data_IF_142367817694
#
_entry.id   IF_142367817694
#
_cell.length_a   1.000
_cell.length_b   1.000
_cell.length_c   1.000
_cell.angle_alpha   90.00
_cell.angle_beta   90.00
_cell.angle_gamma   90.00
#
_symmetry.space_group_name_H-M   'P 1'
#
loop_
_entity.id
_entity.type
_entity.pdbx_description
1 polymer ?
#
# COMPACT_ATOMS: atom_id res chain seq x y z
N UNK A 1 -9.76 7.41 31.60
CA UNK A 1 -8.35 6.98 30.56
C UNK A 1 -9.14 7.38 29.37
N UNK A 2 -10.19 7.42 28.74
CA UNK A 2 -11.33 7.16 27.43
C UNK A 2 -10.59 8.61 26.98
N UNK A 3 -11.26 9.41 27.47
CA UNK A 3 -11.48 10.52 26.88
C UNK A 3 -10.46 11.02 26.64
N UNK A 4 -9.01 11.62 27.37
CA UNK A 4 -7.79 11.76 27.70
C UNK A 4 -6.78 11.20 26.18
N UNK A 5 -7.14 9.68 25.77
CA UNK A 5 -7.09 8.85 24.99
C UNK A 5 -7.39 9.30 23.64
N UNK A 6 -8.67 9.58 23.53
CA UNK A 6 -9.40 10.56 22.65
C UNK A 6 -9.09 11.90 22.07
N UNK A 7 -8.29 12.44 22.73
CA UNK A 7 -8.23 14.01 22.95
C UNK A 7 -6.83 13.93 22.12
N UNK A 8 -5.62 13.22 22.53
CA UNK A 8 -4.75 12.70 22.09
C UNK A 8 -4.36 12.04 20.44
N UNK A 9 -5.76 10.85 19.88
CA UNK A 9 -5.44 10.95 18.50
C UNK A 9 -5.93 12.22 17.49
N UNK A 10 -7.37 12.85 18.33
CA UNK A 10 -8.06 13.65 17.45
C UNK A 10 -6.56 14.75 16.71
N UNK A 11 -5.78 14.94 18.27
CA UNK A 11 -4.22 16.17 17.69
C UNK A 11 -3.68 15.42 16.74
N UNK A 12 -3.10 14.28 16.97
CA UNK A 12 -2.18 13.64 16.06
C UNK A 12 -3.19 13.11 14.58
N UNK A 13 -4.18 13.70 14.60
CA UNK A 13 -4.67 12.89 13.22
C UNK A 13 -4.90 14.80 12.22
N UNK A 14 -4.78 15.88 13.48
CA UNK A 14 -5.21 16.89 12.96
C UNK A 14 -3.30 17.20 12.07
N UNK A 15 -2.14 17.00 13.00
CA UNK A 15 -1.13 17.40 12.84
C UNK A 15 -0.41 16.27 11.47
N UNK A 16 -1.28 14.90 11.63
CA UNK A 16 -1.22 13.87 10.36
C UNK A 16 -1.63 14.86 8.88
N UNK A 17 -2.83 15.69 8.87
CA UNK A 17 -3.74 16.40 7.92
C UNK A 17 -2.71 17.37 7.52
N UNK A 18 -2.27 18.29 8.70
CA UNK A 18 -1.27 19.42 8.37
C UNK A 18 -0.07 19.09 7.36
N UNK A 19 0.24 17.82 8.06
CA UNK A 19 1.94 16.90 7.13
C UNK A 19 1.43 16.88 5.98
N UNK A 20 0.16 15.55 5.77
CA UNK A 20 -0.27 15.80 4.46
C UNK A 20 -0.72 16.70 3.65
N UNK A 21 -1.13 18.32 4.22
CA UNK A 21 -1.62 18.74 3.30
C UNK A 21 0.11 19.37 2.77
N UNK A 22 1.07 19.48 3.51
CA UNK A 22 2.45 20.31 3.58
C UNK A 22 2.89 19.47 2.51
N UNK A 23 2.92 18.40 2.45
CA UNK A 23 3.39 17.63 1.63
C UNK A 23 2.95 17.24 0.25
N UNK A 24 1.71 17.63 0.12
CA UNK A 24 1.17 17.34 -1.62
C UNK A 24 1.17 18.77 -1.99
N UNK A 25 0.58 20.02 -1.23
CA UNK A 25 0.18 21.29 -1.63
C UNK A 25 0.72 21.62 -3.13
N UNK A 26 2.65 21.52 -2.98
CA UNK A 26 3.33 22.28 -3.66
C UNK A 26 3.42 21.43 -5.19
N UNK A 27 3.06 20.42 -5.53
CA UNK A 27 3.02 19.57 -6.54
C UNK A 27 1.98 20.05 -7.09
N UNK A 28 0.54 20.30 -6.47
CA UNK A 28 -0.57 20.83 -7.07
C UNK A 28 -0.91 22.20 -7.67
N UNK A 29 -0.07 23.22 -6.60
CA UNK A 29 0.56 24.20 -6.80
C UNK A 29 1.41 24.65 -8.10
N UNK A 30 2.04 23.70 -8.72
CA UNK A 30 2.76 23.78 -9.34
C UNK A 30 2.00 23.34 -10.78
N UNK A 31 1.16 22.11 -10.56
CA UNK A 31 0.34 22.05 -11.61
C UNK A 31 -0.72 22.26 -11.81
N UNK A 32 -1.13 23.69 -11.20
CA UNK A 32 -2.16 24.53 -11.81
C UNK A 32 -1.37 25.78 -12.47
N UNK A 33 0.00 26.22 -12.30
CA UNK A 33 1.02 27.03 -12.69
C UNK A 33 1.34 26.52 -14.32
N UNK A 34 1.44 24.92 -14.10
CA UNK A 34 2.14 24.90 -15.43
C UNK A 34 1.25 24.50 -16.31
N UNK A 35 0.02 24.04 -16.51
CA UNK A 35 -1.47 23.58 -17.18
C UNK A 35 -2.28 24.35 -17.13
N UNK A 36 -2.21 25.59 -17.06
CA UNK A 36 -3.68 27.13 -16.74
C UNK A 36 -4.80 26.37 -16.15
N UNK A 37 -4.94 25.51 -15.15
CA UNK A 37 -6.26 25.43 -14.69
C UNK A 37 -6.32 24.07 -14.74
N UNK A 38 -5.33 23.50 -16.06
CA UNK A 38 -6.24 21.96 -16.16
C UNK A 38 -5.97 20.73 -15.40
N UNK A 39 -6.38 20.28 -14.52
CA UNK A 39 -6.48 19.53 -13.58
C UNK A 39 -6.16 18.06 -14.15
N UNK A 40 -7.25 17.79 -15.08
CA UNK A 40 -7.33 16.51 -15.74
C UNK A 40 -5.87 16.17 -15.84
N UNK A 41 -5.30 17.13 -17.43
CA UNK A 41 -3.55 16.95 -17.81
C UNK A 41 -2.79 16.43 -16.73
N UNK A 42 -2.96 17.23 -15.54
CA UNK A 42 -2.36 16.66 -14.54
C UNK A 42 -2.53 15.29 -14.17
N UNK A 43 -3.83 14.79 -13.92
CA UNK A 43 -4.21 13.19 -13.27
C UNK A 43 -3.70 12.78 -14.15
N UNK A 44 -3.78 13.11 -15.67
CA UNK A 44 -3.38 11.74 -16.60
C UNK A 44 -2.17 11.30 -17.09
N UNK A 45 -1.14 12.45 -16.40
CA UNK A 45 0.05 12.59 -16.79
C UNK A 45 0.50 11.85 -15.22
N UNK A 46 -0.10 11.18 -14.24
CA UNK A 46 0.69 10.84 -13.10
C UNK A 46 0.17 10.03 -13.33
N UNK A 47 -0.87 8.86 -14.03
CA UNK A 47 -1.56 8.00 -13.93
C UNK A 47 -0.53 7.51 -15.29
N UNK A 48 0.11 6.08 -14.94
CA UNK A 48 0.55 5.23 -15.65
C UNK A 48 -0.40 4.65 -16.96
N UNK A 49 -1.60 4.73 -16.01
CA UNK A 49 -3.02 3.97 -17.08
C UNK A 49 -4.27 4.78 -16.89
N UNK A 50 -3.75 5.69 -18.47
CA UNK A 50 -4.73 6.86 -18.71
C UNK A 50 -6.27 6.19 -18.62
N UNK A 51 -6.53 5.01 -18.36
CA UNK A 51 -7.95 4.33 -18.59
C UNK A 51 -8.20 4.76 -16.99
N UNK A 52 -7.84 5.17 -15.69
CA UNK A 52 -8.97 5.03 -14.72
C UNK A 52 -9.72 6.10 -14.73
N UNK A 53 -9.11 6.99 -15.32
CA UNK A 53 -9.52 8.08 -14.88
C UNK A 53 -11.13 8.23 -16.04
N UNK A 54 -11.34 7.55 -17.16
CA UNK A 54 -12.67 7.26 -17.55
C UNK A 54 -13.64 6.53 -17.09
N UNK A 55 -12.79 5.45 -16.32
CA UNK A 55 -13.45 4.57 -15.94
C UNK A 55 -14.02 5.08 -14.11
N UNK A 56 -13.12 6.07 -13.59
CA UNK A 56 -13.52 7.07 -12.28
C UNK A 56 -14.76 8.04 -13.17
N UNK A 57 -14.86 8.23 -14.02
CA UNK A 57 -16.05 9.29 -14.24
C UNK A 57 -17.45 8.80 -14.72
N UNK A 58 -17.34 7.39 -15.25
CA UNK A 58 -17.93 6.47 -15.47
C UNK A 58 -19.11 5.68 -14.43
N UNK A 59 -18.05 5.36 -13.76
CA UNK A 59 -18.39 5.45 -12.26
C UNK A 59 -18.99 5.87 -11.56
N UNK A 60 -18.75 7.19 -11.34
CA UNK A 60 -19.50 8.79 -10.95
C UNK A 60 -20.96 8.61 -11.66
N UNK A 61 -21.52 8.11 -12.57
CA UNK A 61 -22.63 8.65 -13.56
C UNK A 61 -23.11 6.91 -13.00
N UNK A 62 -22.40 6.38 -12.38
CA UNK A 62 -23.18 4.60 -12.05
C UNK A 62 -22.94 3.71 -13.36
N UNK A 63 -22.44 3.97 -13.52
CA UNK A 63 -22.37 3.17 -15.66
C UNK A 63 -21.18 2.13 -14.89
N UNK A 64 -20.97 1.04 -14.82
CA UNK A 64 -20.52 0.25 -13.91
C UNK A 64 -19.88 -0.88 -15.32
N UNK A 65 -20.09 -0.69 -16.32
CA UNK A 65 -19.90 -1.25 -17.45
C UNK A 65 -19.13 -0.14 -18.17
N UNK A 66 -18.45 0.61 -18.40
CA UNK A 66 -17.85 0.79 -19.23
C UNK A 66 -17.25 0.78 -20.33
N UNK A 67 -17.51 0.96 -21.72
CA UNK A 67 -17.37 0.44 -22.87
C UNK A 67 -16.04 0.56 -23.12
N UNK A 68 -15.18 -0.12 -22.14
CA UNK A 68 -13.95 -0.53 -22.56
C UNK A 68 -13.42 -1.59 -23.73
N UNK A 69 -14.29 -2.40 -23.45
CA UNK A 69 -14.52 -3.21 -24.48
C UNK A 69 -15.39 -2.69 -25.84
N UNK A 70 -14.71 -2.74 -26.83
CA UNK A 70 -15.76 -3.09 -28.11
C UNK A 70 -16.52 -4.39 -27.83
N UNK A 71 -16.93 -4.62 -26.88
CA UNK A 71 -17.58 -6.42 -26.67
C UNK A 71 -19.43 -5.96 -27.27
N UNK A 72 -19.42 -6.16 -28.27
CA UNK A 72 -20.34 -6.46 -28.84
C UNK A 72 -21.64 -6.98 -28.34
N UNK A 73 -21.36 -7.98 -26.98
CA UNK A 73 -22.66 -8.48 -26.25
C UNK A 73 -22.80 -7.78 -24.71
N UNK A 74 -22.55 -7.01 -24.62
CA UNK A 74 -23.32 -5.84 -23.62
C UNK A 74 -23.60 -6.03 -22.22
N UNK A 75 -22.93 -7.11 -21.45
CA UNK A 75 -22.66 -7.44 -20.25
C UNK A 75 -21.44 -7.99 -19.84
N UNK A 76 -20.29 -7.05 -19.87
CA UNK A 76 -18.59 -6.87 -19.37
C UNK A 76 -19.11 -6.65 -18.33
N UNK A 77 -18.47 -6.35 -17.25
CA UNK A 77 -18.44 -6.20 -15.92
C UNK A 77 -16.75 -5.63 -15.91
N UNK A 78 -17.03 -4.36 -15.66
CA UNK A 78 -15.74 -4.01 -15.26
C UNK A 78 -14.51 -5.16 -15.10
N UNK A 79 -13.79 -5.29 -15.37
CA UNK A 79 -12.46 -6.14 -14.98
C UNK A 79 -11.29 -5.32 -13.76
N UNK A 80 -11.22 -3.89 -13.12
CA UNK A 80 -10.59 -3.60 -12.68
C UNK A 80 -11.18 -4.04 -11.38
N UNK A 81 -9.93 -3.50 -10.59
CA UNK A 81 -9.98 -3.77 -9.11
C UNK A 81 -11.13 -2.35 -8.49
N UNK A 82 -12.78 -2.86 -8.07
CA UNK A 82 -13.34 -2.37 -7.71
C UNK A 82 -13.41 -1.28 -7.07
N UNK A 83 -13.04 -1.62 -5.85
CA UNK A 83 -13.03 -0.70 -4.45
C UNK A 83 -12.10 0.76 -4.41
N UNK A 84 -10.55 0.59 -4.94
CA UNK A 84 -10.58 1.75 -5.44
C UNK A 84 -10.66 2.55 -6.29
N UNK A 85 -11.32 2.45 -7.40
CA UNK A 85 -11.55 2.61 -8.31
C UNK A 85 -13.13 3.66 -7.89
N UNK A 86 -13.94 2.86 -7.15
CA UNK A 86 -15.28 2.94 -6.27
C UNK A 86 -15.19 4.38 -5.55
N UNK A 87 -14.07 4.29 -4.68
CA UNK A 87 -14.13 5.54 -4.18
C UNK A 87 -13.29 6.70 -4.76
N UNK A 88 -12.73 7.10 -5.37
CA UNK A 88 -12.30 7.84 -6.42
C UNK A 88 -13.61 8.18 -7.42
N UNK A 89 -14.60 7.17 -7.29
CA UNK A 89 -16.39 8.21 -8.23
C UNK A 89 -16.61 8.77 -6.91
N UNK A 90 -16.91 8.42 -5.81
CA UNK A 90 -18.14 8.79 -5.39
C UNK A 90 -17.64 10.34 -4.78
N UNK A 91 -16.16 10.13 -4.55
CA UNK A 91 -15.61 11.99 -4.25
C UNK A 91 -15.54 12.72 -5.74
N UNK A 92 -15.83 11.75 -7.04
CA UNK A 92 -15.76 12.33 -8.07
C UNK A 92 -17.14 13.19 -8.60
N UNK A 93 -18.19 12.26 -7.86
CA UNK A 93 -19.24 12.48 -8.02
C UNK A 93 -19.99 14.06 -7.12
N UNK A 94 -18.83 14.08 -6.33
CA UNK A 94 -19.39 14.99 -5.11
C UNK A 94 -18.72 16.30 -5.88
N UNK A 95 -17.37 16.32 -5.80
CA UNK A 95 -16.30 17.50 -5.78
C UNK A 95 -15.65 17.69 -7.44
N UNK A 96 -16.21 16.95 -8.15
CA UNK A 96 -15.80 16.48 -9.30
C UNK A 96 -14.39 16.35 -9.41
N UNK A 97 -13.41 17.16 -10.52
CA UNK A 97 -12.03 16.56 -10.84
C UNK A 97 -11.01 17.04 -9.67
N UNK A 98 -11.72 17.92 -8.57
CA UNK A 98 -10.41 18.19 -7.60
C UNK A 98 -10.80 17.06 -6.34
N UNK A 99 -11.45 16.04 -6.82
CA UNK A 99 -11.47 14.58 -5.96
C UNK A 99 -10.13 14.24 -5.49
N UNK A 100 -9.64 14.39 -6.81
CA UNK A 100 -8.06 13.61 -7.25
C UNK A 100 -6.95 14.53 -6.15
N UNK A 101 -6.97 16.04 -6.00
CA UNK A 101 -6.26 16.68 -4.81
C UNK A 101 -6.98 16.22 -3.15
N UNK A 102 -8.30 16.03 -3.14
CA UNK A 102 -8.38 15.79 -2.15
C UNK A 102 -8.01 14.05 -1.58
N UNK A 103 -8.23 13.25 -2.40
CA UNK A 103 -8.06 12.32 -1.85
C UNK A 103 -6.53 11.86 -2.09
N UNK A 104 -5.92 12.28 -2.44
CA UNK A 104 -4.49 12.28 -2.26
C UNK A 104 -3.68 13.09 -0.99
N UNK A 105 -4.15 14.12 -0.38
CA UNK A 105 -3.81 14.82 0.40
C UNK A 105 -4.60 13.81 1.61
N UNK A 106 -5.81 13.07 1.99
CA UNK A 106 -6.44 12.74 2.78
C UNK A 106 -5.97 11.03 2.84
N UNK A 107 -6.13 10.50 1.84
CA UNK A 107 -4.53 9.44 2.02
C UNK A 107 -3.27 9.49 2.33
N UNK A 108 -2.60 10.52 2.02
CA UNK A 108 -1.37 10.98 2.41
C UNK A 108 -1.33 11.25 4.07
N UNK A 109 -2.49 11.76 4.28
CA UNK A 109 -2.59 12.01 6.16
C UNK A 109 -3.16 10.86 6.80
N UNK A 110 -3.58 10.15 6.30
CA UNK A 110 -4.10 8.41 6.42
C UNK A 110 -2.97 7.55 6.84
N UNK A 111 -1.97 7.49 5.77
CA UNK A 111 -1.03 7.17 6.13
C UNK A 111 0.17 7.20 7.13
N UNK A 112 0.30 8.87 7.11
CA UNK A 112 0.81 9.14 8.22
C UNK A 112 0.20 8.73 9.61
N UNK A 113 -0.88 8.90 9.66
CA UNK A 113 -1.76 8.36 11.11
C UNK A 113 -1.58 6.98 11.29
N UNK A 114 -1.76 5.93 10.41
CA UNK A 114 -1.72 4.94 10.57
C UNK A 114 -0.06 4.54 11.15
N UNK A 115 0.92 4.79 10.10
CA UNK A 115 1.93 4.63 10.61
C UNK A 115 2.47 5.04 12.17
N UNK A 116 2.09 6.26 12.46
CA UNK A 116 2.48 6.62 13.78
C UNK A 116 1.81 5.82 14.92
N UNK A 117 0.31 5.19 14.55
CA UNK A 117 -0.33 4.55 15.15
C UNK A 117 0.60 3.44 15.48
N UNK A 118 0.91 2.89 14.44
CA UNK A 118 1.89 1.62 14.53
C UNK A 118 2.95 1.70 15.34
N UNK A 119 3.90 2.57 14.92
CA UNK A 119 5.24 2.75 15.70
C UNK A 119 4.09 2.92 17.88
N UNK A 120 3.34 3.78 18.07
CA UNK A 120 3.12 3.83 18.93
C UNK A 120 3.27 2.26 19.77
N UNK A 121 1.85 1.99 19.28
CA UNK A 121 1.78 0.41 19.58
C UNK A 121 3.71 -0.35 19.68
N UNK A 122 4.11 -0.16 18.93
CA UNK A 122 5.45 -0.52 19.03
C UNK A 122 6.13 -0.46 20.07
N UNK A 123 5.66 0.81 20.70
CA UNK A 123 6.44 1.09 22.41
C UNK A 123 7.70 2.48 21.42
N UNK A 124 7.33 3.12 20.73
CA UNK A 124 8.25 4.24 20.21
C UNK A 124 8.02 5.44 20.97
N UNK A 125 8.54 6.36 21.31
CA UNK A 125 8.20 7.65 21.61
C UNK A 125 7.72 8.35 20.81
N UNK A 126 6.34 9.00 21.24
CA UNK A 126 5.43 9.82 20.36
C UNK A 126 6.22 10.72 18.96
N UNK A 127 6.78 11.62 19.58
CA UNK A 127 7.46 12.32 18.92
C UNK A 127 9.04 12.10 17.75
N UNK A 128 9.17 10.76 18.17
CA UNK A 128 10.08 10.12 16.83
C UNK A 128 8.93 9.06 16.05
N UNK A 129 8.15 8.65 16.50
CA UNK A 129 7.26 7.96 15.80
C UNK A 129 6.78 9.06 14.68
N UNK A 130 6.31 10.51 14.89
CA UNK A 130 6.13 10.93 13.82
C UNK A 130 7.07 10.75 12.66
N UNK A 131 8.37 11.25 13.22
CA UNK A 131 9.59 11.52 12.25
C UNK A 131 9.84 9.51 11.63
N UNK A 132 9.27 8.62 12.21
CA UNK A 132 9.50 7.86 11.31
C UNK A 132 8.56 7.53 10.43
N UNK A 133 7.39 7.96 10.99
CA UNK A 133 5.98 7.76 9.64
C UNK A 133 6.58 8.97 8.64
N UNK A 134 6.96 9.86 8.68
CA UNK A 134 7.41 10.75 7.65
C UNK A 134 8.53 10.36 6.61
N UNK A 135 8.98 9.66 7.78
CA UNK A 135 10.23 8.95 6.88
C UNK A 135 10.55 7.93 5.76
N UNK A 136 9.14 7.07 6.57
CA UNK A 136 8.86 5.82 5.43
C UNK A 136 8.36 6.14 4.52
N UNK A 137 7.43 7.34 4.58
CA UNK A 137 6.62 8.08 3.57
C UNK A 137 7.49 9.07 2.37
N UNK A 138 8.39 9.30 3.11
CA UNK A 138 9.93 9.67 2.24
C UNK A 138 10.76 9.07 1.13
N UNK A 139 11.03 8.11 2.07
CA UNK A 139 12.26 6.84 2.02
C UNK A 139 12.27 6.99 0.29
N UNK A 140 11.03 6.19 -0.64
CA UNK A 140 10.94 5.84 -1.92
C UNK A 140 11.55 7.63 -2.83
N UNK A 141 11.10 8.14 -2.31
CA UNK A 141 11.86 9.32 -3.08
C UNK A 141 13.22 9.70 -2.60
N UNK A 142 13.70 9.34 -1.75
CA UNK A 142 15.31 9.78 -0.86
C UNK A 142 15.94 8.59 -1.92
N UNK A 143 15.61 7.59 -1.60
CA UNK A 143 16.01 6.09 -2.52
C UNK A 143 16.46 6.26 -3.72
N UNK A 144 15.41 6.94 -4.46
CA UNK A 144 15.46 7.31 -5.80
C UNK A 144 16.58 8.42 -6.07
N UNK A 145 16.51 9.72 -5.57
CA UNK A 145 17.34 10.47 -5.16
C UNK A 145 18.73 10.31 -4.98
N UNK A 146 18.98 9.35 -4.23
CA UNK A 146 19.93 8.53 -4.33
C UNK A 146 20.84 7.64 -5.09
N UNK A 147 20.14 6.91 -6.05
CA UNK A 147 20.16 6.38 -7.15
C UNK A 147 21.82 6.55 -8.03
N UNK A 148 22.37 7.59 -7.79
CA UNK A 148 23.15 8.67 -8.44
C UNK A 148 24.67 7.79 -7.76
N UNK A 149 24.56 7.17 -6.67
CA UNK A 149 25.54 6.36 -6.23
C UNK A 149 25.69 5.13 -6.66
N UNK A 150 25.17 4.93 -7.96
CA UNK A 150 25.64 3.69 -8.85
C UNK A 150 25.76 2.21 -7.72
N UNK A 151 25.11 1.82 -6.29
CA UNK A 151 25.11 1.07 -5.99
C UNK A 151 24.22 -0.01 -6.55
N UNK A 152 24.58 -0.85 -7.43
CA UNK A 152 23.54 -2.31 -8.54
C UNK A 152 22.45 -3.02 -7.02
N UNK A 153 22.81 -2.67 -6.26
CA UNK A 153 21.95 -3.56 -5.14
C UNK A 153 21.03 -2.89 -4.73
N UNK A 154 21.10 -1.26 -4.59
CA UNK A 154 20.47 -0.61 -4.38
C UNK A 154 19.24 -0.60 -5.77
N UNK A 155 19.52 -0.98 -6.55
CA UNK A 155 18.17 -0.30 -7.47
C UNK A 155 16.87 -1.55 -8.05
N UNK A 156 17.38 -2.63 -7.61
CA UNK A 156 16.49 -3.69 -7.24
C UNK A 156 15.46 -2.90 -5.76
N UNK A 157 16.03 -2.35 -4.86
CA UNK A 157 15.68 -1.90 -3.41
C UNK A 157 14.67 -0.40 -4.03
N UNK A 158 15.29 -0.10 -4.68
CA UNK A 158 14.14 1.46 -4.91
C UNK A 158 13.37 1.59 -6.10
N UNK A 159 13.34 0.23 -6.63
CA UNK A 159 12.21 -0.44 -7.77
C UNK A 159 11.24 -0.24 -7.18
N UNK A 160 11.54 -1.01 -6.18
CA UNK A 160 10.13 -2.11 -5.49
C UNK A 160 9.88 -1.20 -4.72
N UNK A 161 10.99 -0.20 -3.59
CA UNK A 161 10.40 0.76 -2.70
C UNK A 161 9.62 1.98 -3.33
N UNK A 162 9.36 2.43 -4.61
CA UNK A 162 8.57 2.93 -5.15
C UNK A 162 7.59 2.62 -5.10
N UNK A 163 6.88 0.86 -5.45
CA UNK A 163 5.79 0.60 -5.30
C UNK A 163 4.81 0.53 -4.26
N UNK A 164 5.71 0.96 -2.28
CA UNK A 164 5.73 1.80 -1.53
C UNK A 164 4.22 2.30 -1.01
N UNK A 165 5.26 3.29 -1.76
CA UNK A 165 4.04 4.47 -1.51
C UNK A 165 4.22 5.32 -2.88
N UNK A 166 3.37 4.99 -4.24
CA UNK A 166 2.90 5.46 -5.39
C UNK A 166 1.83 6.22 -4.74
N UNK A 167 2.43 7.47 -4.88
CA UNK A 167 1.26 8.77 -5.02
C UNK A 167 0.25 8.72 -6.41
N UNK A 168 0.39 7.21 -6.72
CA UNK A 168 -0.33 6.94 -8.12
C UNK A 168 -1.95 6.69 -7.85
N UNK A 169 -2.92 7.44 -8.62
CA UNK A 169 -4.52 6.98 -8.40
C UNK A 169 -4.72 6.19 -9.16
N UNK A 170 -6.15 5.26 -9.31
CA UNK A 170 -6.12 5.41 -7.70
C UNK A 170 -5.51 4.12 -7.26
N UNK A 171 -4.05 3.51 -7.43
CA UNK A 171 -3.60 2.11 -7.08
C UNK A 171 -1.97 2.68 -7.08
N UNK A 172 -1.59 2.59 -6.24
CA UNK A 172 -1.46 1.79 -4.69
C UNK A 172 -1.80 2.57 -3.85
N UNK A 173 -2.16 4.13 -4.14
CA UNK A 173 -2.23 4.97 -2.50
C UNK A 173 -3.46 4.16 -1.83
N UNK A 174 -4.77 3.52 -2.44
CA UNK A 174 -6.01 3.57 -1.44
C UNK A 174 -5.71 2.19 -1.19
N UNK A 175 -5.05 1.29 -2.15
CA UNK A 175 -5.03 -0.40 -1.83
C UNK A 175 -3.98 -0.75 -0.70
N UNK A 176 -2.68 0.18 -0.18
CA UNK A 176 -1.67 0.18 0.73
C UNK A 176 -2.32 0.65 2.03
N UNK A 177 -3.39 1.39 1.84
CA UNK A 177 -3.74 2.11 3.17
C UNK A 177 -4.95 0.94 3.61
N UNK A 178 -5.83 -0.17 3.39
CA UNK A 178 -5.94 -1.49 3.77
C UNK A 178 -4.97 -2.04 4.03
N UNK A 179 -4.03 -2.50 3.54
CA UNK A 179 -2.45 -3.42 3.95
C UNK A 179 -2.10 -2.93 5.45
N UNK A 180 -1.87 -1.52 5.84
CA UNK A 180 -1.36 -0.83 6.96
C UNK A 180 -2.37 -0.60 7.80
N UNK A 181 -3.76 -0.38 7.72
CA UNK A 181 -4.66 -0.86 8.88
C UNK A 181 -4.70 -1.87 8.96
N UNK A 182 -4.74 -2.80 8.46
CA UNK A 182 -4.90 -4.29 8.68
C UNK A 182 -3.39 -4.92 9.37
N UNK A 183 -2.63 -4.23 9.18
CA UNK A 183 -0.96 -4.77 9.89
C UNK A 183 -1.10 -4.08 11.57
N UNK A 184 -1.45 -2.94 11.33
CA UNK A 184 -2.31 -2.37 12.52
C UNK A 184 -2.73 -2.81 13.61
N UNK A 185 -4.21 -3.15 12.84
CA UNK A 185 -5.02 -4.18 13.79
C UNK A 185 -4.68 -5.66 14.10
N UNK A 186 -3.61 -5.75 13.26
CA UNK A 186 -3.02 -7.26 13.65
C UNK A 186 -2.34 -7.43 14.91
N UNK A 187 -1.74 -6.42 14.54
CA UNK A 187 -0.89 -5.69 15.94
C UNK A 187 -1.44 -5.50 16.97
N UNK A 188 -2.39 -4.94 16.82
CA UNK A 188 -3.60 -4.56 17.96
C UNK A 188 -4.32 -5.81 18.59
N UNK A 189 -4.65 -6.89 17.81
CA UNK A 189 -5.31 -8.23 18.09
C UNK A 189 -3.78 -9.07 18.91
N UNK A 190 -2.27 -8.70 18.31
CA UNK A 190 -1.37 -9.62 18.98
C UNK A 190 -1.45 -9.35 20.18
N UNK A 191 -1.62 -7.73 20.56
CA UNK A 191 -1.53 -7.64 21.79
C UNK A 191 -2.34 -7.60 23.09
N UNK A 192 -3.58 -7.64 22.67
CA UNK A 192 -4.74 -7.70 22.98
C UNK A 192 -4.83 -9.08 23.85
N UNK A 193 -5.12 -9.52 25.08
CA UNK A 193 -5.33 -10.18 25.81
C UNK A 193 -6.55 -11.34 25.91
N UNK A 194 -8.00 -10.54 25.28
CA UNK A 194 -9.10 -10.95 25.34
C UNK A 194 -10.35 -10.42 24.62
N UNK A 195 -11.24 -10.61 23.98
CA UNK A 195 -12.50 -10.04 23.71
C UNK A 195 -11.65 -9.83 22.10
N UNK A 196 -11.74 -11.06 21.58
CA UNK A 196 -11.02 -10.64 20.16
C UNK A 196 -11.92 -10.28 19.21
N UNK A 197 -13.15 -10.56 19.79
CA UNK A 197 -14.14 -10.44 18.31
C UNK A 197 -14.48 -9.07 17.35
N UNK A 198 -14.25 -7.69 18.34
CA UNK A 198 -14.58 -6.89 17.58
C UNK A 198 -12.69 -7.29 16.21
N UNK A 199 -12.12 -7.48 16.44
CA UNK A 199 -10.64 -8.11 15.68
C UNK A 199 -10.93 -8.57 14.94
N UNK A 200 -11.14 -10.20 14.96
CA UNK A 200 -11.78 -10.48 14.00
C UNK A 200 -12.21 -9.72 12.65
N UNK A 201 -13.65 -8.98 13.01
CA UNK A 201 -15.02 -8.65 12.28
C UNK A 201 -13.89 -7.75 11.26
N UNK A 202 -13.20 -6.81 12.21
CA UNK A 202 -12.19 -5.74 11.55
C UNK A 202 -11.33 -6.25 10.67
N UNK A 203 -10.78 -7.32 10.70
CA UNK A 203 -9.48 -8.03 9.76
C UNK A 203 -10.61 -8.69 8.83
N UNK A 204 -11.69 -9.42 8.72
CA UNK A 204 -12.49 -10.19 7.85
C UNK A 204 -12.69 -8.83 7.08
N UNK A 205 -13.31 -7.77 7.50
CA UNK A 205 -14.04 -6.71 6.18
C UNK A 205 -12.77 -6.20 5.95
N UNK A 206 -11.66 -5.36 6.33
CA UNK A 206 -10.27 -5.74 5.42
C UNK A 206 -9.69 -5.90 4.81
N UNK A 207 -9.79 -7.65 5.31
CA UNK A 207 -8.88 -9.04 3.89
C UNK A 207 -10.38 -8.66 2.81
N UNK A 208 -11.64 -8.42 2.83
CA UNK A 208 -12.42 -8.73 2.38
C UNK A 208 -12.42 -7.31 1.22
N UNK A 209 -12.30 -6.30 1.72
CA UNK A 209 -11.96 -4.74 0.94
C UNK A 209 -10.38 -5.12 -0.03
N UNK A 210 -9.39 -5.20 0.74
CA UNK A 210 -7.78 -5.87 0.03
C UNK A 210 -8.33 -6.45 -0.99
N UNK A 211 -9.36 -7.52 -1.32
CA UNK A 211 -9.21 -8.42 -2.07
C UNK A 211 -9.74 -7.48 -3.59
N UNK A 212 -10.63 -6.76 -3.75
CA UNK A 212 -11.52 -6.06 -4.27
C UNK A 212 -10.54 -4.96 -4.65
N UNK A 213 -9.81 -4.38 -4.35
CA UNK A 213 -8.76 -2.92 -4.40
C UNK A 213 -7.34 -3.41 -5.01
N UNK A 214 -6.80 -4.70 -4.26
CA UNK A 214 -5.64 -5.24 -4.73
C UNK A 214 -4.94 -6.80 -4.20
N UNK A 215 -5.66 -7.72 -4.86
CA UNK A 215 -6.09 -9.39 -4.80
C UNK A 215 -4.93 -9.77 -4.36
N UNK A 216 -3.22 -9.39 -5.15
CA UNK A 216 -2.48 -9.70 -4.43
C UNK A 216 -2.02 -9.80 -2.63
N UNK A 217 -2.20 -8.67 -2.40
CA UNK A 217 -2.12 -8.00 -0.79
C UNK A 217 -3.08 -8.90 0.27
N UNK A 218 -4.20 -9.29 -0.17
CA UNK A 218 -5.01 -10.14 0.64
C UNK A 218 -4.48 -11.93 0.81
N UNK A 219 -3.93 -12.15 -0.29
CA UNK A 219 -2.95 -13.22 -0.06
C UNK A 219 -1.60 -12.95 1.28
N UNK A 220 -1.40 -11.94 1.11
CA UNK A 220 -0.37 -11.71 2.51
C UNK A 220 -1.21 -11.44 3.86
N UNK A 221 -2.55 -10.54 3.52
CA UNK A 221 -2.55 -10.56 4.49
C UNK A 221 -3.25 -11.61 5.23
N UNK A 222 -4.18 -12.82 4.40
CA UNK A 222 -4.63 -13.80 4.84
C UNK A 222 -3.44 -14.42 5.31
N UNK A 223 -1.95 -14.62 5.24
CA UNK A 223 -0.79 -15.70 5.61
C UNK A 223 -0.79 -15.07 6.84
N UNK A 224 -0.71 -13.22 6.98
CA UNK A 224 0.20 -12.52 7.79
C UNK A 224 -0.66 -12.76 9.05
N UNK A 225 -2.24 -12.97 9.16
CA UNK A 225 -2.92 -12.87 10.14
C UNK A 225 -2.91 -14.50 10.23
N UNK A 226 -2.57 -15.35 9.75
CA UNK A 226 -3.02 -17.12 9.99
C UNK A 226 -1.68 -17.43 10.93
N UNK A 227 -0.15 -16.78 10.16
CA UNK A 227 0.67 -17.03 11.16
C UNK A 227 1.34 -16.15 12.04
N UNK A 228 0.31 -15.26 12.73
CA UNK A 228 0.35 -14.47 13.82
C UNK A 228 -0.73 -15.58 14.54
N UNK A 229 -1.71 -15.83 14.14
CA UNK A 229 -2.75 -16.57 15.18
C UNK A 229 -2.37 -17.65 15.69
N UNK A 230 -1.65 -18.55 15.03
CA UNK A 230 -1.08 -19.49 15.40
C UNK A 230 0.06 -19.39 16.17
N UNK A 231 1.38 -18.32 16.03
CA UNK A 231 2.25 -18.07 16.91
C UNK A 231 1.65 -17.15 18.34
N UNK A 232 0.81 -16.48 18.45
CA UNK A 232 -0.33 -16.17 19.38
C UNK A 232 -0.28 -16.87 20.56
N UNK A 233 -1.91 -18.08 19.53
CA UNK A 233 -1.99 -19.16 20.56
C UNK A 233 -1.84 -20.50 20.58
N UNK A 234 -0.76 -20.52 19.73
CA UNK A 234 0.05 -22.29 19.86
C UNK A 234 -0.45 -22.92 19.99
N UNK A 235 -0.79 -24.46 21.05
CA UNK A 235 -1.59 -24.85 21.09
C UNK A 235 -2.70 -24.98 21.62
N UNK A 236 -3.63 -23.66 21.26
CA UNK A 236 -4.57 -23.38 22.06
C UNK A 236 -5.46 -22.91 20.90
N UNK A 237 -4.76 -23.14 19.91
CA UNK A 237 -5.63 -22.25 18.35
C UNK A 237 -7.19 -22.96 18.00
N UNK A 238 -7.22 -24.63 18.23
CA UNK A 238 -8.21 -25.03 18.30
C UNK A 238 -9.13 -24.85 19.12
N UNK A 239 -8.68 -24.88 20.58
CA UNK A 239 -10.12 -24.16 21.99
C UNK A 239 -10.01 -22.71 21.43
N UNK A 240 -9.59 -22.01 20.74
CA UNK A 240 -10.18 -20.94 20.48
C UNK A 240 -10.45 -20.49 19.72
N UNK A 241 -10.56 -21.37 18.60
CA UNK A 241 -11.54 -21.29 17.53
C UNK A 241 -13.41 -21.59 17.61
N UNK A 242 -13.42 -23.02 18.51
CA UNK A 242 -14.39 -23.73 19.08
C UNK A 242 -14.52 -22.76 20.22
N UNK A 243 -14.26 -22.03 21.23
CA UNK A 243 -14.90 -20.94 21.87
C UNK A 243 -15.37 -19.74 21.32
N UNK A 244 -15.09 -19.70 19.99
CA UNK A 244 -14.73 -17.88 19.51
C UNK A 244 -15.72 -18.72 17.82
N UNK A 245 -16.63 -19.77 18.16
CA UNK A 245 -16.92 -20.43 16.92
C UNK A 245 -18.18 -19.27 16.25
N UNK A 246 -19.17 -19.03 16.88
CA UNK A 246 -20.27 -18.07 16.51
C UNK A 246 -19.29 -16.89 15.41
N UNK A 247 -18.69 -16.01 16.24
CA UNK A 247 -17.64 -15.03 15.77
C UNK A 247 -17.10 -15.37 14.43
N UNK A 248 -15.96 -16.28 14.32
CA UNK A 248 -15.56 -17.04 13.53
C UNK A 248 -16.53 -17.24 12.10
N UNK A 249 -17.66 -17.42 12.58
CA UNK A 249 -18.82 -17.59 11.54
C UNK A 249 -19.06 -16.73 10.83
N UNK A 250 -19.73 -15.65 11.90
CA UNK A 250 -19.72 -13.92 11.36
C UNK A 250 -18.63 -13.45 10.58
N UNK A 251 -17.24 -13.36 10.92
CA UNK A 251 -16.66 -13.02 9.80
C UNK A 251 -16.32 -13.35 8.97
N UNK A 252 -16.30 -14.61 8.63
CA UNK A 252 -16.37 -15.74 7.64
C UNK A 252 -17.31 -15.01 6.79
N UNK A 253 -18.80 -14.66 7.17
CA UNK A 253 -19.84 -13.75 6.18
C UNK A 253 -19.40 -13.10 5.84
N UNK A 254 -19.08 -11.74 6.58
CA UNK A 254 -18.59 -10.88 6.12
C UNK A 254 -17.74 -10.86 5.26
N UNK A 255 -16.76 -11.85 5.48
CA UNK A 255 -15.40 -12.11 4.08
C UNK A 255 -16.18 -12.55 2.74
N UNK A 256 -17.39 -13.41 3.05
CA UNK A 256 -17.80 -13.90 1.58
C UNK A 256 -18.40 -13.09 1.33
N UNK A 257 -19.25 -11.88 1.76
CA UNK A 257 -19.98 -10.77 1.32
C UNK A 257 -18.83 -10.10 0.09
N UNK A 258 -17.77 -10.00 0.68
CA UNK A 258 -16.67 -9.08 -0.13
C UNK A 258 -16.15 -9.74 -1.02
N UNK A 259 -16.08 -11.20 -1.07
CA UNK A 259 -15.53 -12.32 -1.96
C UNK A 259 -16.38 -12.53 -3.14
N UNK A 260 -17.47 -12.39 -2.65
CA UNK A 260 -18.80 -12.40 -3.86
C UNK A 260 -18.50 -11.26 -4.98
N UNK A 261 -18.35 -10.23 -4.62
CA UNK A 261 -18.17 -9.37 -5.47
C UNK A 261 -17.23 -9.68 -6.74
N UNK A 262 -15.46 -9.84 -6.02
CA UNK A 262 -14.40 -10.58 -6.64
C UNK A 262 -14.89 -11.53 -7.69
N UNK A 263 -15.65 -12.44 -7.65
CA UNK A 263 -15.86 -13.78 -7.99
C UNK A 263 -16.99 -13.26 -8.80
N UNK A 264 -18.20 -12.35 -9.18
CA UNK A 264 -18.51 -11.80 -9.77
C UNK A 264 -17.99 -11.34 -11.36
N UNK A 265 -16.69 -10.35 -10.64
CA UNK A 265 -15.87 -10.00 -11.85
C UNK A 265 -15.35 -11.06 -12.43
N UNK A 266 -14.76 -12.06 -11.90
CA UNK A 266 -14.00 -13.17 -12.35
C UNK A 266 -14.93 -13.87 -13.30
N UNK A 267 -16.71 -14.09 -12.74
CA UNK A 267 -17.10 -14.86 -13.95
C UNK A 267 -17.79 -13.94 -15.01
N UNK A 268 -18.21 -12.36 -15.12
CA UNK A 268 -18.91 -11.81 -16.30
C UNK A 268 -17.70 -11.17 -16.81
N UNK A 269 -16.44 -11.07 -16.52
CA UNK A 269 -15.52 -10.33 -17.34
C UNK A 269 -15.31 -11.11 -18.65
N UNK A 270 -14.87 -10.43 -19.26
CA UNK A 270 -14.69 -10.92 -20.44
C UNK A 270 -13.23 -11.39 -20.68
N UNK A 271 -12.68 -12.92 -21.23
CA UNK A 271 -11.34 -13.55 -20.81
C UNK A 271 -10.22 -12.71 -21.27
N UNK A 272 -10.53 -11.80 -22.49
CA UNK A 272 -9.48 -10.54 -22.72
C UNK A 272 -8.91 -10.01 -21.26
N UNK A 273 -9.70 -8.87 -20.52
CA UNK A 273 -9.99 -8.43 -19.38
C UNK A 273 -9.61 -9.10 -17.99
N UNK A 274 -9.81 -10.56 -18.35
CA UNK A 274 -9.91 -11.22 -16.87
C UNK A 274 -8.22 -10.77 -16.40
N UNK A 275 -7.26 -11.08 -17.36
CA UNK A 275 -5.87 -10.24 -17.61
C UNK A 275 -5.70 -8.84 -16.47
N UNK A 276 -6.62 -7.77 -16.36
CA UNK A 276 -6.46 -6.70 -15.80
C UNK A 276 -6.72 -7.17 -14.26
N UNK A 277 -7.36 -8.14 -13.72
CA UNK A 277 -7.93 -8.52 -12.59
C UNK A 277 -6.35 -9.27 -11.80
N UNK A 278 -5.70 -9.82 -13.12
CA UNK A 278 -4.10 -10.36 -12.95
C UNK A 278 -4.32 -11.58 -12.79
N UNK A 279 -5.21 -12.40 -13.09
CA UNK A 279 -5.86 -13.60 -12.58
C UNK A 279 -5.96 -14.50 -14.48
N UNK A 280 -5.37 -15.29 -14.57
CA UNK A 280 -5.42 -16.23 -16.39
C UNK A 280 -5.20 -17.28 -16.08
N UNK A 281 -5.51 -18.18 -17.26
CA UNK A 281 -5.49 -19.51 -17.36
C UNK A 281 -3.98 -20.36 -18.12
N UNK A 282 -3.35 -20.87 -17.19
CA UNK A 282 -2.12 -21.87 -17.84
C UNK A 282 -2.57 -22.73 -18.33
N UNK A 283 -1.82 -22.92 -19.65
CA UNK A 283 -1.54 -24.41 -19.98
C UNK A 283 -0.09 -24.83 -19.59
N UNK A 284 0.03 -26.60 -19.71
CA UNK A 284 0.73 -27.20 -19.21
C UNK A 284 2.68 -26.24 -19.64
N UNK A 285 2.54 -25.59 -21.37
CA UNK A 285 3.88 -25.10 -20.81
C UNK A 285 4.42 -23.09 -20.24
N UNK A 286 3.15 -22.96 -19.95
CA UNK A 286 2.92 -21.68 -19.95
C UNK A 286 3.50 -22.19 -17.84
N UNK A 287 2.90 -22.48 -17.27
CA UNK A 287 3.08 -23.74 -15.65
C UNK A 287 4.72 -23.80 -15.72
N UNK A 288 5.05 -24.43 -16.92
CA UNK A 288 6.37 -24.79 -16.57
C UNK A 288 7.81 -23.57 -16.50
N UNK A 289 7.38 -22.61 -17.71
CA UNK A 289 7.67 -21.08 -17.52
C UNK A 289 7.65 -20.30 -16.10
N UNK A 290 6.21 -20.89 -15.73
CA UNK A 290 6.38 -19.70 -14.58
C UNK A 290 7.16 -20.65 -13.51
N UNK A 291 6.74 -21.63 -13.37
CA UNK A 291 7.88 -22.68 -12.39
C UNK A 291 9.19 -21.96 -12.44
N UNK A 292 9.67 -22.34 -13.91
CA UNK A 292 11.35 -21.76 -13.75
C UNK A 292 11.32 -20.11 -13.13
N UNK A 293 10.39 -19.21 -13.22
CA UNK A 293 10.41 -18.02 -13.11
C UNK A 293 10.76 -17.70 -11.46
N UNK A 294 9.77 -18.65 -11.00
CA UNK A 294 9.51 -19.00 -9.34
C UNK A 294 10.90 -19.18 -8.67
N UNK A 295 11.11 -20.27 -9.20
CA UNK A 295 12.49 -20.85 -8.97
C UNK A 295 13.40 -19.97 -8.92
N UNK A 296 14.18 -19.23 -9.90
CA UNK A 296 14.75 -18.34 -10.27
C UNK A 296 14.84 -17.44 -9.52
N UNK A 297 13.64 -16.59 -9.02
CA UNK A 297 13.29 -15.69 -8.07
C UNK A 297 13.55 -16.11 -6.52
N UNK A 298 13.72 -17.46 -6.28
CA UNK A 298 13.74 -17.99 -4.55
C UNK A 298 14.64 -18.61 -4.48
N UNK A 299 15.68 -19.47 -5.85
CA UNK A 299 16.95 -19.36 -5.63
C UNK A 299 17.88 -18.69 -5.80
N UNK A 300 17.26 -17.01 -6.29
CA UNK A 300 18.36 -16.62 -6.87
C UNK A 300 19.09 -15.70 -5.64
N UNK A 301 20.57 -15.55 -5.83
CA UNK A 301 21.43 -15.32 -4.53
C UNK A 301 20.92 -13.86 -3.73
N UNK A 302 19.77 -13.05 -4.46
CA UNK A 302 19.52 -11.77 -3.66
C UNK A 302 18.34 -11.93 -2.44
N UNK A 303 17.60 -12.94 -3.10
CA UNK A 303 16.84 -13.36 -2.36
C UNK A 303 17.08 -14.51 -1.01
N UNK A 304 17.81 -15.30 -1.58
CA UNK A 304 18.67 -16.42 -0.56
C UNK A 304 19.47 -15.02 0.90
N UNK A 305 19.63 -13.74 0.51
CA UNK A 305 20.76 -13.09 0.69
C UNK A 305 19.63 -12.27 2.50
N UNK A 306 18.67 -12.12 1.17
CA UNK A 306 17.56 -11.16 2.01
C UNK A 306 16.65 -11.81 3.45
N UNK A 307 17.00 -13.49 2.49
CA UNK A 307 16.42 -14.35 3.40
C UNK A 307 17.28 -14.54 4.66
N UNK A 308 18.14 -15.02 4.28
CA UNK A 308 18.93 -15.32 5.75
C UNK A 308 18.99 -13.88 6.51
N UNK A 309 19.45 -13.18 5.80
CA UNK A 309 19.81 -11.67 6.56
C UNK A 309 18.17 -11.15 7.70
N UNK A 310 17.06 -11.52 7.32
CA UNK A 310 15.96 -11.58 7.83
C UNK A 310 15.77 -12.43 8.90
N UNK A 311 16.41 -13.51 8.82
CA UNK A 311 16.28 -14.60 9.68
C UNK A 311 17.37 -14.28 10.72
N UNK A 312 18.48 -14.07 10.77
CA UNK A 312 19.15 -14.08 11.33
C UNK A 312 19.05 -12.53 12.57
N UNK A 313 18.34 -11.43 12.04
CA UNK A 313 17.83 -10.49 12.59
C UNK A 313 16.86 -10.72 13.48
N UNK A 314 15.97 -11.97 13.09
CA UNK A 314 14.26 -12.48 13.84
C UNK A 314 15.10 -12.42 14.87
N UNK A 315 16.56 -13.97 15.11
CA UNK A 315 16.79 -14.27 16.22
C UNK A 315 17.48 -13.40 17.38
N UNK A 316 18.53 -12.08 16.93
CA UNK A 316 18.78 -11.16 17.35
C UNK A 316 17.64 -10.33 18.20
N UNK A 317 16.86 -10.10 17.37
CA UNK A 317 15.35 -9.45 18.51
C UNK A 317 14.74 -10.00 19.12
N UNK A 318 14.85 -9.41 20.44
CA UNK A 318 14.74 -9.42 21.98
C UNK A 318 12.53 -9.46 21.73
N UNK A 319 12.45 -8.39 20.55
CA UNK A 319 11.12 -7.55 20.81
C UNK A 319 10.07 -8.53 20.05
N UNK A 320 8.82 -8.96 20.45
CA UNK A 320 7.97 -9.52 20.20
C UNK A 320 7.01 -8.99 19.45
N UNK A 321 7.41 -7.46 19.40
CA UNK A 321 6.19 -6.85 18.61
C UNK A 321 6.96 -6.06 17.29
N UNK A 322 8.17 -6.10 17.36
CA UNK A 322 9.16 -5.68 16.29
C UNK A 322 9.20 -7.20 15.38
N UNK A 323 9.16 -8.60 15.68
CA UNK A 323 9.08 -9.72 15.24
C UNK A 323 8.15 -9.88 14.65
N UNK A 324 6.95 -9.39 14.74
CA UNK A 324 5.42 -9.62 13.75
C UNK A 324 6.06 -8.61 12.21
N UNK A 325 6.85 -8.15 12.25
CA UNK A 325 7.11 -7.92 10.59
C UNK A 325 8.03 -9.07 9.75
N UNK A 326 8.75 -9.41 10.51
CA UNK A 326 9.56 -10.87 10.01
C UNK A 326 8.45 -12.16 9.97
N UNK A 327 7.12 -11.78 10.53
CA UNK A 327 5.97 -12.78 10.08
C UNK A 327 5.14 -12.15 8.61
N UNK A 328 5.15 -10.67 8.76
CA UNK A 328 4.84 -10.13 7.69
C UNK A 328 5.58 -10.52 6.61
N UNK A 329 7.00 -10.62 6.17
CA UNK A 329 7.87 -10.82 5.38
C UNK A 329 7.48 -12.30 5.33
N UNK A 330 7.36 -13.32 5.84
CA UNK A 330 7.15 -14.90 5.79
C UNK A 330 5.92 -15.08 5.47
N UNK A 331 4.88 -14.25 4.78
CA UNK A 331 3.63 -14.27 5.04
C UNK A 331 3.89 -13.74 3.62
N UNK A 332 4.55 -12.99 3.05
CA UNK A 332 4.61 -12.28 1.17
C UNK A 332 5.51 -13.54 0.70
N UNK A 333 6.46 -14.18 1.30
CA UNK A 333 7.23 -15.12 0.61
C UNK A 333 6.40 -16.24 0.35
N UNK A 334 5.64 -17.15 1.14
CA UNK A 334 4.46 -17.96 1.42
C UNK A 334 3.68 -17.60 0.43
N UNK A 335 3.15 -16.40 0.27
CA UNK A 335 1.87 -16.06 -1.19
C UNK A 335 1.55 -16.58 -2.50
N UNK A 336 2.73 -16.18 -3.03
CA UNK A 336 3.16 -16.81 -4.29
C UNK A 336 2.86 -17.95 -4.46
N UNK A 337 3.58 -18.89 -3.61
CA UNK A 337 4.10 -20.69 -3.56
C UNK A 337 3.20 -20.98 -3.25
N UNK A 338 2.28 -20.58 -2.28
CA UNK A 338 0.46 -21.21 -2.05
C UNK A 338 -0.05 -20.73 -3.17
N UNK A 339 0.09 -19.65 -3.72
CA UNK A 339 -1.39 -19.22 -4.79
C UNK A 339 -1.09 -20.34 -6.17
N UNK A 340 0.58 -20.39 -6.64
CA UNK A 340 1.11 -21.87 -7.58
C UNK A 340 0.18 -22.86 -7.66
N UNK A 341 0.76 -23.16 -6.60
CA UNK A 341 0.52 -24.68 -5.90
C UNK A 341 -1.16 -24.83 -5.82
N UNK A 342 -1.79 -24.07 -5.06
CA UNK A 342 -3.70 -24.83 -4.84
C UNK A 342 -3.77 -24.22 -5.93
N UNK A 343 -4.16 -23.04 -6.43
CA UNK A 343 -4.97 -22.01 -7.36
C UNK A 343 -4.40 -22.49 -8.87
N UNK A 344 -3.68 -22.76 -9.06
CA UNK A 344 -3.09 -23.52 -10.45
C UNK A 344 -3.14 -22.81 -11.57
N UNK A 345 -3.37 -21.20 -11.15
CA UNK A 345 -4.00 -20.20 -12.36
C UNK A 345 -2.27 -19.39 -12.40
N UNK A 346 -2.44 -18.44 -13.35
CA UNK A 346 -1.03 -17.56 -13.76
C UNK A 346 -1.57 -16.37 -12.91
N UNK A 347 -1.08 -15.86 -12.70
CA UNK A 347 -0.63 -14.26 -11.84
C UNK A 347 0.50 -13.38 -12.48
N UNK A 348 0.24 -12.14 -12.03
CA UNK A 348 1.53 -11.50 -12.43
C UNK A 348 2.23 -11.06 -10.82
N UNK A 349 3.30 -12.59 -11.09
CA UNK A 349 4.00 -12.83 -9.70
C UNK A 349 4.93 -12.00 -8.99
N UNK A 350 5.16 -10.85 -10.18
CA UNK A 350 6.39 -9.64 -9.71
C UNK A 350 5.56 -8.97 -9.04
N UNK A 351 4.23 -8.86 -8.90
CA UNK A 351 3.87 -8.17 -7.75
C UNK A 351 3.96 -8.70 -6.52
N UNK A 352 3.84 -10.00 -6.34
CA UNK A 352 3.91 -10.47 -5.10
C UNK A 352 5.85 -10.67 -4.98
N UNK A 353 6.73 -10.60 -5.78
CA UNK A 353 8.00 -10.52 -5.94
C UNK A 353 8.66 -8.93 -5.25
N UNK A 354 7.71 -7.92 -5.32
CA UNK A 354 7.50 -6.26 -5.20
C UNK A 354 7.64 -6.65 -3.88
N UNK A 355 6.14 -7.25 -2.99
CA UNK A 355 6.22 -6.93 -1.68
C UNK A 355 6.81 -8.16 -0.82
N UNK A 356 7.29 -8.93 -1.53
CA UNK A 356 8.51 -9.48 -0.47
C UNK A 356 10.04 -8.64 -0.52
N UNK A 357 10.17 -8.32 -1.40
CA UNK A 357 11.16 -7.21 -1.03
C UNK A 357 10.72 -6.24 0.27
N UNK A 358 9.90 -4.93 -0.59
CA UNK A 358 9.36 -4.41 0.77
C UNK A 358 9.01 -4.85 2.01
N UNK A 359 8.41 -6.10 2.00
CA UNK A 359 8.67 -6.64 3.76
C UNK A 359 9.95 -7.00 4.38
N UNK A 360 10.86 -7.60 3.45
CA UNK A 360 12.12 -8.04 3.17
C UNK A 360 12.88 -7.20 4.16
N UNK A 361 12.78 -5.64 3.44
CA UNK A 361 13.37 -4.34 3.75
C UNK A 361 12.86 -3.64 5.10
N UNK A 362 11.38 -3.97 5.05
CA UNK A 362 10.17 -3.36 6.46
C UNK A 362 11.07 -3.86 7.75
N UNK A 363 11.18 -4.75 7.92
CA UNK A 363 11.73 -5.64 8.91
C UNK A 363 12.77 -5.07 9.67
N UNK A 364 14.19 -5.20 9.11
CA UNK A 364 14.56 -4.40 9.44
C UNK A 364 14.96 -3.11 9.31
N UNK A 365 14.84 -2.35 8.71
CA UNK A 365 14.26 -0.79 8.84
C UNK A 365 13.18 -0.68 10.01
N UNK A 366 12.51 -1.01 10.57
CA UNK A 366 11.87 -1.10 12.09
C UNK A 366 12.65 -1.32 13.15
N UNK A 367 13.51 -2.27 12.68
CA UNK A 367 14.11 -3.10 13.83
C UNK A 367 15.26 -1.70 14.36
N UNK A 368 15.17 -1.43 12.99
CA UNK A 368 16.70 -0.26 13.35
C UNK A 368 16.29 1.09 13.84
N UNK A 369 14.92 1.51 13.54
CA UNK A 369 14.32 2.71 13.87
C UNK A 369 14.14 2.33 15.66
N UNK A 370 13.56 1.29 16.00
CA UNK A 370 13.04 0.65 17.07
C UNK A 370 14.64 0.75 18.51
N UNK A 371 16.16 0.63 17.41
CA UNK A 371 17.28 0.51 18.00
C UNK A 371 17.34 2.03 18.50
N UNK A 372 17.36 2.67 17.33
CA UNK A 372 17.67 4.39 17.78
C UNK A 372 16.91 5.43 18.44
N UNK A 373 15.11 4.43 18.34
CA UNK A 373 14.50 5.36 19.42
C UNK A 373 14.92 4.43 20.86
N UNK A 374 15.29 3.82 21.23
CA UNK A 374 15.78 3.09 22.63
C UNK A 374 16.68 3.62 23.15
N UNK A 375 17.88 4.23 22.19
CA UNK A 375 19.20 5.12 22.56
C UNK A 375 18.93 6.49 22.86
N UNK A 376 18.00 7.44 21.56
CA UNK A 376 17.87 8.32 21.83
C UNK A 376 16.75 9.01 22.68
N UNK A 377 15.50 8.02 23.53
CA UNK A 377 15.24 8.27 24.68
C UNK A 377 15.99 8.68 25.79
N UNK A 378 17.23 8.16 25.36
CA UNK A 378 18.29 8.60 26.57
C UNK A 378 19.10 10.17 26.64
N UNK A 379 18.61 10.83 25.17
CA UNK A 379 19.32 11.92 25.29
C UNK A 379 18.14 12.64 24.74
N UNK A 380 16.84 12.76 24.72
CA UNK A 380 15.89 13.24 24.51
C UNK A 380 15.83 14.09 25.80
N UNK A 381 16.29 13.89 27.48
CA UNK A 381 16.22 14.65 28.43
C UNK A 381 16.62 16.07 28.43
N UNK A 382 17.64 16.28 27.09
CA UNK A 382 18.07 17.72 26.59
C UNK A 382 17.18 18.41 25.84
N UNK A 383 16.59 19.27 25.63
CA UNK A 383 16.25 20.45 25.05
C UNK A 383 16.57 20.51 23.21
N UNK A 384 17.77 20.87 23.59
CA UNK A 384 19.19 20.69 22.33
C UNK A 384 18.46 19.83 21.38
N UNK A 385 18.60 18.62 22.11
CA UNK A 385 18.45 17.53 20.90
C UNK A 385 17.03 17.16 20.36
N UNK A 386 15.81 17.56 21.25
CA UNK A 386 14.15 17.75 20.51
C UNK A 386 14.61 18.92 19.11
N UNK A 387 14.96 19.76 19.76
CA UNK A 387 14.71 21.04 18.68
C UNK A 387 15.43 20.58 16.92
N UNK A 388 16.82 19.59 17.58
CA UNK A 388 18.02 18.93 16.35
C UNK A 388 16.66 17.84 15.84
N UNK A 389 15.82 17.29 16.40
CA UNK A 389 14.17 16.31 15.85
C UNK A 389 14.05 16.74 15.22
N UNK A 390 13.64 18.23 15.39
CA UNK A 390 12.18 19.00 15.03
C UNK A 390 12.83 19.71 13.77
N UNK A 391 14.26 19.72 13.68
CA UNK A 391 14.71 20.77 12.27
C UNK A 391 14.88 19.19 11.69
N UNK A 392 14.99 18.06 11.59
CA UNK A 392 15.21 17.04 10.73
C UNK A 392 14.02 16.53 10.06
N UNK A 393 13.29 16.87 10.82
CA UNK A 393 11.62 17.03 10.41
C UNK A 393 11.18 17.76 9.41
N UNK A 394 11.42 19.16 9.33
CA UNK A 394 11.54 20.45 8.40
C UNK A 394 12.58 19.67 7.22
N UNK A 395 13.44 18.73 7.31
CA UNK A 395 14.30 19.15 6.11
C UNK A 395 13.45 17.95 5.62
N UNK A 396 13.25 16.58 6.48
CA UNK A 396 12.79 15.81 5.43
C UNK A 396 11.35 16.35 4.66
N UNK A 397 10.55 17.13 5.07
CA UNK A 397 9.57 17.63 4.22
C UNK A 397 9.70 18.62 3.60
N UNK A 398 10.56 19.40 3.57
CA UNK A 398 11.44 19.94 2.22
C UNK A 398 11.95 19.56 1.02
N UNK A 399 12.50 18.71 1.79
CA UNK A 399 13.64 17.78 0.48
C UNK A 399 12.55 17.09 0.06
N UNK A 400 11.39 16.17 0.60
CA UNK A 400 10.66 15.97 -0.23
C UNK A 400 9.81 16.71 -1.20
N UNK A 401 9.28 17.85 -0.81
CA UNK A 401 8.51 18.92 -1.66
C UNK A 401 9.53 19.30 -2.96
N UNK A 402 10.58 19.85 -3.00
CA UNK A 402 11.64 19.83 -3.61
C UNK A 402 11.83 18.84 -4.52
N UNK A 403 12.15 17.48 -4.21
CA UNK A 403 12.65 16.71 -5.50
C UNK A 403 10.82 16.23 -6.14
N UNK A 404 9.79 16.24 -5.32
CA UNK A 404 8.47 16.08 -5.85
C UNK A 404 8.25 17.00 -6.96
N UNK A 405 8.30 18.40 -6.62
CA UNK A 405 8.71 19.34 -7.31
C UNK A 405 9.34 19.83 -8.51
N UNK A 406 10.29 19.29 -8.72
CA UNK A 406 11.38 19.04 -9.97
C UNK A 406 11.03 17.96 -10.29
N UNK A 407 10.40 17.11 -9.61
CA UNK A 407 10.20 15.57 -10.82
C UNK A 407 9.13 16.19 -11.78
N UNK A 408 7.81 16.92 -11.11
CA UNK A 408 6.78 17.11 -11.60
C UNK A 408 7.03 18.05 -12.98
N UNK A 409 8.29 19.19 -12.78
CA UNK A 409 8.24 20.25 -13.64
C UNK A 409 8.91 19.17 -14.82
N UNK A 410 9.62 18.59 -15.01
CA UNK A 410 10.36 17.70 -15.81
C UNK A 410 9.06 16.78 -16.34
N UNK A 411 8.43 16.41 -15.73
CA UNK A 411 7.44 15.56 -16.69
C UNK A 411 6.63 16.74 -17.38
N UNK A 412 6.11 17.62 -16.86
CA UNK A 412 5.42 18.58 -17.56
C UNK A 412 5.74 18.96 -18.73
N UNK A 413 6.87 19.58 -18.98
CA UNK A 413 7.59 20.07 -19.93
C UNK A 413 7.28 19.11 -20.64
N UNK A 414 8.04 17.86 -20.61
CA UNK A 414 7.92 16.70 -21.60
C UNK A 414 6.52 16.20 -22.25
N UNK A 415 5.25 16.58 -21.23
CA UNK A 415 4.46 16.69 -21.76
C UNK A 415 3.52 17.24 -22.69
N UNK A 416 4.08 18.62 -22.17
CA UNK A 416 3.76 20.15 -22.84
C UNK A 416 4.11 20.17 -24.46
N UNK A 417 5.30 19.61 -25.03
CA UNK A 417 5.93 19.63 -25.95
C UNK A 417 4.70 18.34 -27.03
N UNK A 418 4.77 17.02 -26.29
CA UNK A 418 4.17 16.44 -26.52
C UNK A 418 2.44 16.45 -27.04
N UNK A 419 1.99 17.31 -26.34
CA UNK A 419 0.29 18.17 -26.12
C UNK A 419 0.77 19.07 -27.39
N UNK A 420 1.84 19.99 -27.58
CA UNK A 420 1.70 21.38 -28.80
C UNK A 420 1.87 20.15 -29.99
N UNK A 421 2.46 19.18 -30.27
CA UNK A 421 2.68 18.28 -31.57
C UNK A 421 1.14 17.88 -31.98
N UNK A 422 0.95 17.26 -30.81
CA UNK A 422 -0.95 16.65 -30.77
C UNK A 422 -2.18 17.61 -31.13
N UNK A 423 -1.73 19.32 -30.92
CA UNK A 423 -2.35 20.35 -31.12
C UNK A 423 -2.20 20.92 -32.89
N UNK A 424 -1.04 20.63 -33.12
CA UNK A 424 -0.39 21.05 -34.42
C UNK A 424 -1.35 20.16 -35.52
N UNK A 425 -1.49 18.77 -35.06
CA UNK A 425 -2.45 17.87 -35.85
C UNK A 425 -3.28 17.78 -36.24
N UNK A 426 -3.95 18.22 -35.11
CA UNK A 426 -5.64 18.46 -35.21
C UNK A 426 -5.54 19.68 -35.41
N UNK A 427 -5.02 21.24 -35.77
CA UNK A 427 -5.13 21.94 -36.19
C UNK A 427 -5.10 21.62 -37.84
N UNK A 428 -4.42 20.63 -37.99
CA UNK A 428 -4.19 20.69 -39.45
C UNK A 428 -5.07 19.72 -40.42
N UNK A 429 -6.00 18.86 -39.31
CA UNK A 429 -7.33 18.03 -39.79
C UNK A 429 -8.78 18.94 -39.62
#
# INVERSE_FOLDING_TARGET
>A
MDKVQNSQKKTFFLIALTLGISLVSLKWILSYLYFDEDIVLRVINDSYDTAYYPIIKSFSELNLAPSYSDSLNGLSIISFPVISLFINSLFYKIIGIYSFIFLEIICTAFFIFIFHNIFIKLNFSTFFSIICSLLLFAIPTILIDLAFINIKTLDLLIVNLQKFYSMRFPRPIISNLFLFSFIYFVIDFFIKKENYNKSFYILSALMGVTINAFFYLFFIEFFFFFIVFLVKFKKNFIQIISNNLKHFLYSSLIFLLFISIFQLQLFYSEPDYIQRLGVFYLNASQKIILFEYLEDFFLGKKFIFLFLFNTALYLIIKNKLIKIFYLLFLSSVLSPIFFFYIFNKGVDYYHFFDWIVITGFLFPLISSLYFIDSKLLKLLKNNNSKNLLSFFLVLIIVYFNISNGIKFINKAEKFNYKRNGINEVTNFI
#
